data_IF_638023107257
#
_entry.id   IF_638023107257
#
_cell.length_a   1.000
_cell.length_b   1.000
_cell.length_c   1.000
_cell.angle_alpha   90.00
_cell.angle_beta   90.00
_cell.angle_gamma   90.00
#
_symmetry.space_group_name_H-M   'P 1'
#
loop_
_entity.id
_entity.type
_entity.pdbx_description
1 polymer ?
#
# COMPACT_ATOMS: atom_id res chain seq x y z
N UNK A 1 -8.31 8.50 -20.66
CA UNK A 1 -8.13 8.16 -18.93
C UNK A 1 -9.63 8.32 -18.56
N UNK A 2 -10.28 7.37 -17.99
CA UNK A 2 -11.15 7.12 -17.16
C UNK A 2 -11.39 8.28 -16.48
N UNK A 3 -12.68 8.59 -16.25
CA UNK A 3 -13.27 9.61 -15.33
C UNK A 3 -12.88 9.12 -14.13
N UNK A 4 -12.44 8.14 -13.76
CA UNK A 4 -12.81 7.41 -12.00
C UNK A 4 -11.23 7.55 -11.94
N UNK A 5 -10.60 6.79 -12.73
CA UNK A 5 -9.25 6.83 -12.83
C UNK A 5 -8.50 8.35 -12.69
N UNK A 6 -8.53 9.56 -13.55
CA UNK A 6 -8.49 10.79 -13.33
C UNK A 6 -8.86 11.27 -11.95
N UNK A 7 -9.81 10.81 -11.43
CA UNK A 7 -10.29 11.41 -9.73
C UNK A 7 -9.45 10.79 -8.73
N UNK A 8 -9.45 9.41 -8.81
CA UNK A 8 -8.05 9.21 -7.92
C UNK A 8 -6.73 9.62 -7.80
N UNK A 9 -6.42 9.76 -9.27
CA UNK A 9 -5.09 10.12 -8.90
C UNK A 9 -5.08 11.97 -8.77
N UNK A 10 -6.00 12.49 -9.02
CA UNK A 10 -5.91 13.97 -8.66
C UNK A 10 -6.44 14.07 -7.34
N UNK A 11 -7.31 13.74 -6.89
CA UNK A 11 -8.02 13.65 -5.56
C UNK A 11 -7.04 13.25 -4.16
N UNK A 12 -6.51 12.30 -4.53
CA UNK A 12 -5.44 11.28 -3.62
C UNK A 12 -4.29 11.98 -3.64
N UNK A 13 -3.72 13.10 -4.75
CA UNK A 13 -2.13 13.49 -4.97
C UNK A 13 -2.13 13.94 -3.87
N UNK A 14 -2.37 15.21 -2.70
CA UNK A 14 -2.06 15.61 -1.42
C UNK A 14 -1.71 14.66 -0.41
N UNK A 15 -2.84 13.64 -0.09
CA UNK A 15 -2.50 12.57 0.44
C UNK A 15 -1.19 11.37 0.07
N UNK A 16 -0.89 11.53 -1.15
CA UNK A 16 -0.01 10.66 -1.48
C UNK A 16 1.47 11.58 -1.54
N UNK A 17 1.68 12.77 -1.59
CA UNK A 17 2.92 13.72 -1.72
C UNK A 17 3.10 13.50 0.50
N UNK A 18 2.23 13.52 0.99
CA UNK A 18 2.55 14.14 2.42
C UNK A 18 2.36 12.98 3.00
N UNK A 19 2.10 11.69 2.45
CA UNK A 19 2.39 10.26 2.92
C UNK A 19 4.28 10.22 2.60
N UNK A 20 4.74 10.53 1.15
CA UNK A 20 5.76 10.13 0.77
C UNK A 20 6.80 11.54 1.65
N UNK A 21 6.65 12.08 1.96
CA UNK A 21 7.32 13.16 2.70
C UNK A 21 7.69 12.49 4.40
N UNK A 22 6.29 12.19 4.96
CA UNK A 22 6.30 11.30 6.09
C UNK A 22 7.37 10.08 6.02
N UNK A 23 6.95 9.16 5.36
CA UNK A 23 8.30 8.04 5.02
C UNK A 23 9.52 8.45 4.81
N UNK A 24 9.87 9.26 4.06
CA UNK A 24 11.28 9.90 4.00
C UNK A 24 12.27 8.69 3.60
N UNK A 25 11.50 7.62 2.90
CA UNK A 25 12.59 6.67 2.61
C UNK A 25 13.66 6.84 1.87
N UNK A 26 13.96 7.72 1.00
CA UNK A 26 14.79 8.35 -0.34
C UNK A 26 15.61 9.33 0.26
N UNK A 27 15.71 9.58 1.70
CA UNK A 27 16.77 10.16 2.41
C UNK A 27 17.95 9.77 2.26
N UNK A 28 18.91 10.39 2.14
CA UNK A 28 20.18 10.10 1.99
C UNK A 28 20.69 9.71 3.60
N UNK A 29 20.44 10.22 4.63
CA UNK A 29 20.35 10.00 5.76
C UNK A 29 19.29 8.91 6.57
N UNK A 30 18.93 8.60 6.02
CA UNK A 30 17.65 7.49 6.03
C UNK A 30 18.31 6.47 7.51
N UNK A 31 18.21 6.61 8.34
CA UNK A 31 18.37 5.43 9.63
C UNK A 31 17.72 4.18 10.40
N UNK A 32 18.56 3.35 10.25
CA UNK A 32 18.05 2.20 9.94
C UNK A 32 16.88 1.59 11.36
N UNK A 33 17.10 2.65 12.35
CA UNK A 33 16.02 2.67 13.54
C UNK A 33 14.15 2.84 12.66
N UNK A 34 15.08 4.01 12.46
CA UNK A 34 13.01 4.65 10.99
C UNK A 34 12.82 3.57 10.61
N UNK A 35 14.11 2.90 9.73
CA UNK A 35 13.34 1.97 8.63
C UNK A 35 12.48 0.58 9.24
N UNK A 36 13.26 0.13 10.12
CA UNK A 36 12.63 -1.10 10.96
C UNK A 36 10.91 -0.52 11.46
N UNK A 37 11.13 0.60 12.22
CA UNK A 37 9.73 0.85 12.36
C UNK A 37 8.82 1.51 11.43
N UNK A 38 9.00 1.76 10.14
CA UNK A 38 7.93 1.88 8.90
C UNK A 38 7.78 0.53 8.91
N UNK A 39 8.71 -0.86 8.76
CA UNK A 39 8.28 -1.57 8.06
C UNK A 39 7.42 -2.35 9.22
N UNK A 40 8.02 -2.02 10.76
CA UNK A 40 6.67 -2.89 11.30
C UNK A 40 5.13 -2.13 11.08
N UNK A 41 5.47 -1.13 10.91
CA UNK A 41 3.55 -0.13 10.71
C UNK A 41 2.94 -0.82 9.33
N UNK A 42 3.67 -0.79 8.68
CA UNK A 42 3.55 -1.61 7.46
C UNK A 42 2.78 -3.00 7.49
N UNK A 43 3.63 -3.68 7.93
CA UNK A 43 3.50 -5.42 8.56
C UNK A 43 2.04 -5.12 9.24
N UNK A 44 1.66 -4.20 10.52
CA UNK A 44 0.60 -4.05 11.42
C UNK A 44 -0.93 -3.76 10.43
N UNK A 45 -0.66 -2.73 9.35
CA UNK A 45 -1.66 -2.25 8.60
C UNK A 45 -2.27 -3.04 7.86
N UNK A 46 -1.30 -4.11 6.95
CA UNK A 46 -1.59 -5.07 6.11
C UNK A 46 -2.47 -6.56 6.74
N UNK A 47 -1.83 -7.12 8.18
CA UNK A 47 -2.31 -7.51 8.96
C UNK A 47 -4.24 -7.51 9.52
N UNK A 48 -4.00 -5.81 9.44
CA UNK A 48 -5.37 -5.17 9.84
C UNK A 48 -6.66 -4.98 8.49
N UNK A 49 -5.54 -4.45 7.49
CA UNK A 49 -6.40 -3.94 5.85
C UNK A 49 -6.98 -5.66 5.74
N UNK A 50 -6.11 -6.29 5.32
CA UNK A 50 -6.78 -7.83 4.50
C UNK A 50 -7.51 -8.73 4.94
N UNK A 51 -8.13 -8.96 5.94
CA UNK A 51 -9.49 -9.41 6.63
C UNK A 51 -10.57 -8.25 5.99
N UNK A 52 -10.83 -7.13 6.20
CA UNK A 52 -11.64 -6.08 5.83
C UNK A 52 -11.44 -5.60 4.50
N UNK A 53 -10.50 -6.02 3.63
CA UNK A 53 -10.63 -5.92 2.51
C UNK A 53 -10.83 -7.61 1.70
N UNK A 54 -10.97 -8.67 2.42
CA UNK A 54 -11.48 -9.89 1.95
C UNK A 54 -12.84 -9.79 2.20
N UNK A 55 -13.53 -9.21 3.05
CA UNK A 55 -14.99 -9.27 4.03
C UNK A 55 -15.45 -8.30 2.46
N UNK A 56 -15.37 -6.90 2.22
CA UNK A 56 -15.74 -6.24 1.41
C UNK A 56 -15.81 -7.04 -0.33
N UNK A 57 -14.72 -6.99 -0.74
CA UNK A 57 -14.60 -7.48 -1.82
C UNK A 57 -14.80 -9.11 -1.73
N UNK A 58 -15.33 -9.93 -1.11
CA UNK A 58 -15.74 -10.89 -1.34
C UNK A 58 -16.40 -11.50 -2.69
N UNK A 59 -17.25 -10.51 -3.23
CA UNK A 59 -17.53 -10.91 -4.96
C UNK A 59 -16.35 -11.09 -6.03
N UNK A 60 -15.33 -10.27 -5.46
CA UNK A 60 -14.04 -9.03 -6.09
C UNK A 60 -12.77 -10.60 -5.76
N UNK A 61 -12.82 -11.88 -5.49
CA UNK A 61 -12.18 -12.67 -4.50
C UNK A 61 -10.81 -12.88 -5.61
N UNK A 62 -10.94 -13.14 -6.79
CA UNK A 62 -9.78 -12.82 -7.77
C UNK A 62 -9.37 -11.29 -8.09
N UNK A 63 -9.58 -10.52 -7.72
CA UNK A 63 -8.78 -9.08 -7.38
C UNK A 63 -7.70 -9.17 -6.43
N UNK A 64 -8.02 -9.95 -5.34
CA UNK A 64 -7.42 -10.04 -3.93
C UNK A 64 -6.33 -11.28 -4.00
N UNK A 65 -6.22 -11.73 -4.89
CA UNK A 65 -5.15 -12.97 -5.34
C UNK A 65 -3.96 -13.11 -5.60
N UNK A 66 -2.86 -12.62 -5.39
CA UNK A 66 -1.75 -12.72 -5.40
C UNK A 66 -1.08 -11.14 -5.05
N UNK A 67 -2.14 -10.43 -4.23
CA UNK A 67 -1.97 -9.21 -3.85
C UNK A 67 -1.53 -8.97 -2.09
N UNK A 68 -1.60 -9.97 -1.67
CA UNK A 68 -0.98 -10.13 -0.01
C UNK A 68 0.36 -9.72 0.15
N UNK A 69 1.28 -8.62 0.30
CA UNK A 69 2.14 -8.84 0.95
C UNK A 69 2.62 -8.70 2.16
N UNK A 70 2.23 -9.10 2.98
CA UNK A 70 2.34 -9.49 4.63
C UNK A 70 3.19 -10.48 4.65
N UNK A 71 3.87 -11.79 3.59
CA UNK A 71 4.56 -12.47 3.85
C UNK A 71 5.71 -11.65 3.68
N UNK A 72 6.14 -10.80 2.62
CA UNK A 72 6.88 -10.45 2.54
C UNK A 72 7.56 -9.23 3.07
N UNK A 73 6.43 -8.86 4.24
CA UNK A 73 7.12 -7.55 5.36
C UNK A 73 6.92 -8.39 6.29
N UNK A 74 6.77 -10.07 6.39
CA UNK A 74 7.13 -10.83 7.92
C UNK A 74 9.00 -11.49 7.43
N UNK A 75 9.04 -11.60 6.16
CA UNK A 75 10.55 -11.89 5.27
C UNK A 75 11.48 -10.70 5.71
N UNK A 76 10.97 -9.46 5.43
CA UNK A 76 11.51 -7.96 6.02
C UNK A 76 12.04 -8.28 7.41
N UNK A 77 11.04 -8.64 8.11
CA UNK A 77 11.31 -8.11 9.84
C UNK A 77 12.05 -9.27 10.09
N UNK A 78 11.76 -10.81 9.60
CA UNK A 78 12.82 -11.57 10.39
C UNK A 78 14.60 -11.33 9.53
N UNK A 79 14.63 -10.78 8.87
CA UNK A 79 15.90 -10.43 8.07
C UNK A 79 16.45 -9.68 9.30
N UNK A 80 15.71 -9.09 9.73
CA UNK A 80 16.64 -8.07 10.86
C UNK A 80 16.29 -8.45 12.65
N UNK A 81 15.67 -9.50 12.69
CA UNK A 81 15.28 -10.15 13.78
C UNK A 81 14.53 -9.63 14.28
N UNK A 82 13.30 -8.82 13.74
CA UNK A 82 12.10 -7.89 14.39
C UNK A 82 11.48 -8.74 14.76
N UNK A 83 10.53 -8.17 15.84
CA UNK A 83 8.68 -8.88 16.20
C UNK A 83 8.30 -7.82 15.28
N UNK A 84 7.13 -8.54 14.96
CA UNK A 84 5.64 -7.89 14.34
C UNK A 84 5.44 -6.90 15.54
N UNK A 85 4.31 -5.72 15.11
CA UNK A 85 3.89 -5.04 16.47
C UNK A 85 2.84 -5.81 17.04
N UNK A 86 2.08 -6.02 17.73
CA UNK A 86 0.90 -6.19 18.06
C UNK A 86 -0.27 -5.64 17.91
N UNK A 87 -1.55 -6.72 17.34
CA UNK A 87 -2.43 -5.93 16.88
C UNK A 87 -3.02 -4.41 17.66
N UNK A 88 -3.43 -3.14 16.52
CA UNK A 88 -3.88 -2.30 17.71
C UNK A 88 -5.01 -2.15 17.81
N UNK A 89 -5.64 -2.82 17.65
CA UNK A 89 -7.07 -3.47 17.22
C UNK A 89 -7.78 -2.88 15.68
N UNK A 90 -9.23 -2.94 15.11
CA UNK A 90 -9.49 -2.90 13.52
C UNK A 90 -9.03 -1.73 13.24
N UNK A 91 -8.29 -1.46 12.08
CA UNK A 91 -8.25 -0.28 11.20
C UNK A 91 -9.83 0.34 10.85
N UNK A 92 -9.77 1.46 10.93
CA UNK A 92 -11.36 2.35 10.52
C UNK A 92 -11.73 1.76 9.43
N UNK A 93 -13.22 1.04 9.25
CA UNK A 93 -14.51 0.64 8.60
C UNK A 93 -13.87 1.38 6.90
N UNK A 94 -13.86 0.21 6.36
CA UNK A 94 -14.14 1.00 4.93
C UNK A 94 -15.58 1.08 4.63
N UNK A 95 -16.45 1.77 4.59
CA UNK A 95 -17.88 1.86 4.01
C UNK A 95 -18.47 0.79 3.24
N UNK A 96 -17.89 0.22 2.45
CA UNK A 96 -18.51 -0.86 1.45
C UNK A 96 -17.37 -1.23 0.51
N UNK A 97 -17.69 -2.33 -0.79
CA UNK A 97 -16.77 -2.56 -1.59
C UNK A 97 -16.10 -1.48 -2.78
N UNK A 98 -17.31 -0.38 -2.77
CA UNK A 98 -16.59 0.88 -3.21
C UNK A 98 -15.49 1.34 -2.61
N UNK A 99 -15.66 1.61 -1.11
CA UNK A 99 -14.29 2.11 -0.67
C UNK A 99 -13.46 1.26 -0.23
N UNK A 100 -13.64 -0.05 -0.21
CA UNK A 100 -11.92 -0.77 -0.29
C UNK A 100 -11.83 -1.13 -1.49
N UNK A 101 -12.12 -0.90 -2.85
CA UNK A 101 -11.25 -1.05 -4.10
C UNK A 101 -11.00 0.43 -4.43
N UNK A 102 -11.03 1.33 -3.79
CA UNK A 102 -10.05 2.63 -3.46
C UNK A 102 -8.88 2.20 -3.28
N UNK A 103 -9.17 1.67 -1.78
CA UNK A 103 -8.05 1.41 -0.70
C UNK A 103 -7.04 0.22 -1.25
N UNK A 104 -7.82 -0.37 -2.09
CA UNK A 104 -6.56 -1.41 -3.03
C UNK A 104 -5.82 -0.40 -4.28
N UNK A 105 -6.72 0.67 -5.12
CA UNK A 105 -6.17 1.10 -5.81
C UNK A 105 -4.52 1.72 -5.46
N UNK A 106 -4.83 2.23 -3.84
CA UNK A 106 -3.90 2.88 -3.38
C UNK A 106 -2.34 2.01 -2.93
N UNK A 107 -2.71 0.48 -2.61
CA UNK A 107 -1.75 -0.52 -2.46
C UNK A 107 -1.27 -0.79 -3.67
N UNK A 108 -1.97 -1.03 -4.59
CA UNK A 108 -1.23 -1.40 -6.31
C UNK A 108 -0.45 -0.23 -6.69
N UNK A 109 -1.21 0.98 -6.64
CA UNK A 109 -0.41 1.80 -7.17
C UNK A 109 1.30 2.13 -6.99
N UNK A 110 1.22 1.91 -5.19
CA UNK A 110 2.14 2.35 -4.41
C UNK A 110 3.59 1.22 -4.63
N UNK A 111 3.12 -0.09 -5.56
CA UNK A 111 4.44 -0.66 -6.04
C UNK A 111 5.28 -0.29 -7.08
N UNK A 112 4.78 0.76 -7.81
CA UNK A 112 5.69 0.85 -8.70
C UNK A 112 6.49 2.00 -8.13
N UNK A 113 6.24 2.97 -7.21
CA UNK A 113 7.11 3.97 -6.11
C UNK A 113 8.01 3.32 -5.39
N UNK A 114 7.23 2.02 -5.15
CA UNK A 114 8.53 0.90 -4.52
C UNK A 114 9.63 0.41 -4.73
N UNK A 115 9.81 0.50 -6.38
CA UNK A 115 10.70 0.02 -7.47
C UNK A 115 11.93 1.05 -6.80
N UNK A 116 11.22 2.10 -6.54
CA UNK A 116 12.42 3.60 -6.77
C UNK A 116 12.85 3.28 -5.34
N UNK A 117 12.27 2.80 -4.25
CA UNK A 117 12.40 3.04 -2.66
C UNK A 117 13.29 1.87 -2.95
N UNK A 118 13.39 0.49 -3.36
CA UNK A 118 13.88 -0.96 -3.29
C UNK A 118 15.24 -0.22 -3.45
N UNK A 119 15.19 0.08 -4.84
CA UNK A 119 16.65 0.65 -5.58
C UNK A 119 17.88 1.64 -4.53
N UNK A 120 16.97 2.41 -3.79
CA UNK A 120 17.62 3.80 -3.00
C UNK A 120 17.90 3.23 -1.65
N UNK A 121 17.19 1.72 -0.91
CA UNK A 121 17.85 0.81 -0.06
C UNK A 121 18.85 0.33 -0.17
N UNK A 122 18.89 -1.06 -1.72
CA UNK A 122 20.04 -1.52 -1.47
C UNK A 122 21.26 -0.39 -2.09
N UNK A 123 21.70 0.53 -2.15
CA UNK A 123 22.35 1.80 -2.40
C UNK A 123 22.89 1.99 -1.28
N UNK A 124 21.50 2.30 -0.50
CA UNK A 124 22.39 3.24 1.53
C UNK A 124 22.48 2.24 2.14
N UNK A 125 21.43 1.20 2.21
CA UNK A 125 21.36 0.73 3.67
C UNK A 125 22.45 -0.58 2.94
N UNK A 126 22.84 -1.25 1.63
CA UNK A 126 23.64 -1.98 2.02
C UNK A 126 22.84 -3.72 1.97
N UNK A 127 21.68 -3.70 1.42
CA UNK A 127 20.94 -4.80 1.43
C UNK A 127 20.82 -5.01 0.07
N UNK A 128 20.88 -6.46 0.01
CA UNK A 128 20.42 -6.89 -1.65
C UNK A 128 20.10 -8.17 -1.46
N UNK A 129 19.26 -9.04 -2.81
CA UNK A 129 18.51 -9.97 -3.11
C UNK A 129 17.52 -10.12 -2.36
N UNK A 130 16.59 -8.49 -2.34
CA UNK A 130 15.68 -8.51 -1.58
C UNK A 130 15.46 -9.01 -0.19
N UNK A 131 16.45 -9.09 0.35
CA UNK A 131 16.46 -9.18 1.80
C UNK A 131 16.75 -8.27 2.84
N UNK A 132 15.69 -7.73 3.72
CA UNK A 132 15.06 -6.71 4.39
C UNK A 132 14.74 -5.61 3.62
N UNK A 133 14.13 -5.77 2.56
CA UNK A 133 13.07 -4.92 1.29
C UNK A 133 12.02 -5.87 0.32
N UNK A 134 11.88 -6.61 0.71
CA UNK A 134 11.24 -7.37 -0.36
C UNK A 134 9.86 -6.84 -0.29
N UNK A 135 9.25 -6.44 0.33
CA UNK A 135 8.42 -5.60 0.48
C UNK A 135 7.68 -4.32 -0.73
N UNK A 136 9.18 -3.53 -0.56
CA UNK A 136 9.25 -3.14 -1.55
C UNK A 136 9.36 -3.23 -3.04
N UNK A 137 10.11 -4.53 -3.30
CA UNK A 137 10.16 -5.14 -4.31
C UNK A 137 8.66 -5.39 -4.92
N UNK A 138 7.75 -5.76 -4.08
CA UNK A 138 6.17 -6.05 -4.24
C UNK A 138 6.36 -7.34 -5.17
N UNK A 139 5.73 -7.25 -6.33
CA UNK A 139 5.51 -8.85 -7.09
C UNK A 139 6.74 -8.53 -8.23
N UNK A 140 7.90 -7.69 -8.14
CA UNK A 140 9.04 -7.74 -8.62
C UNK A 140 8.51 -7.18 -10.43
N UNK A 141 8.79 -8.12 -11.55
CA UNK A 141 8.60 -7.75 -12.53
C UNK A 141 7.11 -7.99 -13.06
N UNK A 142 6.20 -8.07 -12.11
CA UNK A 142 4.39 -8.23 -12.35
C UNK A 142 4.06 -7.16 -12.05
N UNK A 143 5.04 -6.01 -11.29
CA UNK A 143 4.35 -4.57 -10.85
C UNK A 143 3.43 -3.60 -11.88
N UNK A 144 4.51 -4.17 -13.08
CA UNK A 144 3.84 -3.26 -14.23
C UNK A 144 2.16 -3.78 -14.32
N UNK A 145 2.14 -4.83 -14.80
CA UNK A 145 0.95 -5.63 -15.19
C UNK A 145 -0.34 -5.79 -14.20
N UNK A 146 0.43 -6.16 -13.19
CA UNK A 146 -0.84 -5.91 -11.87
C UNK A 146 -1.62 -5.26 -11.83
N UNK A 147 -0.41 -3.54 -11.87
CA UNK A 147 -0.77 -1.63 -12.05
C UNK A 147 -1.78 -2.31 -13.16
N UNK A 148 -1.13 -2.44 -14.21
CA UNK A 148 -2.31 -1.56 -15.70
C UNK A 148 -3.61 -3.03 -14.97
N UNK A 149 -3.56 -3.70 -15.07
CA UNK A 149 -4.54 -4.57 -14.65
C UNK A 149 -5.87 -4.22 -13.68
N UNK A 150 -4.95 -3.96 -12.81
CA UNK A 150 -5.99 -2.67 -12.00
C UNK A 150 -6.31 -1.53 -12.34
N UNK A 151 -5.68 -0.88 -13.00
CA UNK A 151 -6.36 0.35 -14.24
C UNK A 151 -7.44 -0.15 -14.79
N UNK A 152 -7.00 -1.21 -15.42
CA UNK A 152 -8.35 -2.01 -16.47
C UNK A 152 -9.48 -1.87 -15.64
N UNK A 153 -9.29 -2.67 -14.79
CA UNK A 153 -10.74 -2.96 -13.63
C UNK A 153 -11.48 -2.22 -13.25
N UNK A 154 -10.74 -0.62 -12.98
CA UNK A 154 -11.18 0.08 -12.80
C UNK A 154 -12.21 1.39 -13.84
N UNK A 155 -11.11 1.04 -14.79
CA UNK A 155 -11.49 1.63 -15.96
C UNK A 155 -12.93 1.22 -16.37
N UNK A 156 -13.39 0.17 -16.11
CA UNK A 156 -14.71 -0.58 -16.34
C UNK A 156 -15.35 -0.49 -15.26
N UNK A 157 -15.02 -0.27 -14.19
CA UNK A 157 -15.89 -0.38 -12.96
C UNK A 157 -17.25 0.80 -13.30
N UNK A 158 -18.39 0.34 -13.14
CA UNK A 158 -19.60 0.83 -13.19
C UNK A 158 -19.89 2.01 -12.30
N UNK A 159 -18.80 2.63 -11.20
CA UNK A 159 -18.97 3.74 -10.46
C UNK A 159 -18.80 4.82 -10.70
N UNK A 160 -20.31 5.53 -10.60
CA UNK A 160 -20.81 7.27 -10.91
C UNK A 160 -21.30 7.82 -9.28
N UNK A 161 -21.49 9.31 -10.00
CA UNK A 161 -21.68 9.64 -8.54
C UNK A 161 -21.17 9.85 -7.03
N UNK A 162 -22.18 9.21 -6.48
CA UNK A 162 -21.88 8.33 -4.55
C UNK A 162 -21.03 7.24 -4.86
N UNK A 163 -21.17 6.05 -5.60
CA UNK A 163 -20.00 5.39 -5.80
C UNK A 163 -18.65 5.80 -6.20
N UNK A 164 -18.51 6.59 -6.87
CA UNK A 164 -17.05 7.10 -7.31
C UNK A 164 -16.81 8.03 -5.92
N UNK A 165 -17.26 8.63 -5.39
CA UNK A 165 -17.38 9.66 -4.23
C UNK A 165 -16.88 8.76 -2.92
N UNK A 166 -17.53 7.24 -2.58
CA UNK A 166 -16.40 6.13 -1.76
C UNK A 166 -15.38 5.99 -1.95
N UNK A 167 -15.04 5.74 -3.32
CA UNK A 167 -14.00 5.16 -3.48
C UNK A 167 -13.06 5.57 -3.76
N UNK A 168 -13.20 7.30 -4.52
CA UNK A 168 -11.89 8.50 -3.65
C UNK A 168 -11.92 7.80 -2.41
N UNK A 169 -12.76 8.03 -1.29
CA UNK A 169 -13.20 8.30 -0.16
C UNK A 169 -12.01 7.15 0.76
N UNK A 170 -12.20 5.82 0.15
CA UNK A 170 -11.49 4.74 0.71
C UNK A 170 -10.09 5.12 0.50
N UNK A 171 -9.89 5.48 -1.15
CA UNK A 171 -8.54 5.72 -1.32
C UNK A 171 -7.95 7.13 -0.25
N UNK A 172 -8.75 7.63 0.12
CA UNK A 172 -8.20 9.08 0.61
C UNK A 172 -7.73 8.50 2.44
N UNK A 173 -8.73 7.48 2.63
CA UNK A 173 -8.90 6.92 4.12
C UNK A 173 -7.78 6.26 4.16
N UNK A 174 -7.21 5.60 2.93
CA UNK A 174 -6.28 4.69 3.24
C UNK A 174 -4.68 5.37 3.51
N UNK A 175 -4.47 6.36 2.76
CA UNK A 175 -3.36 7.21 3.02
C UNK A 175 -3.11 7.61 4.24
N UNK A 176 -4.82 8.35 4.61
CA UNK A 176 -4.50 8.72 6.16
C UNK A 176 -4.46 7.86 7.26
N UNK A 177 -4.61 6.39 7.38
CA UNK A 177 -4.01 5.49 8.02
C UNK A 177 -3.33 5.22 8.28
N UNK A 178 -2.44 5.32 7.15
CA UNK A 178 -1.11 5.06 6.88
C UNK A 178 0.40 6.57 7.17
N UNK A 179 -0.08 7.42 7.44
CA UNK A 179 -0.15 8.47 7.52
C UNK A 179 0.37 8.57 9.51
N UNK A 180 -1.22 8.28 9.83
CA UNK A 180 -1.56 8.63 11.09
C UNK A 180 0.10 7.64 12.02
N UNK A 181 -0.28 6.21 11.91
CA UNK A 181 0.62 5.10 11.74
C UNK A 181 2.34 5.40 11.89
N UNK A 182 2.62 6.22 10.76
CA UNK A 182 3.76 6.40 10.47
C UNK A 182 4.46 7.40 10.86
N UNK A 183 3.33 8.43 12.09
CA UNK A 183 4.36 9.41 12.77
C UNK A 183 4.64 8.88 14.00
N UNK A 184 6.27 8.65 13.52
CA UNK A 184 7.31 8.22 14.41
C UNK A 184 8.52 8.65 14.79
#
# INVERSE_FOLDING_TARGET
>A
MSRLLERLRVETRPQHEALERTLNLLSPTLEMARYHAILRQFHRFWCGWQPLAHGLLSDERDLLTGRDRTPLLSDDLAHFGLAPLPADGPLPPLADADAAMGSLYVLEGSTLGGQVIARHLETRLGLRDGAGYAYFQGYGRQNGPMWAAMRERLARHPAEGPAADRLVTGAKQTFAILEQRLVI
#
